data_IF_075592898223
#
_entry.id   IF_075592898223
#
_cell.length_a   1.000
_cell.length_b   1.000
_cell.length_c   1.000
_cell.angle_alpha   90.00
_cell.angle_beta   90.00
_cell.angle_gamma   90.00
#
_symmetry.space_group_name_H-M   'P 1'
#
loop_
_entity.id
_entity.type
_entity.pdbx_description
1 polymer ?
#
# COMPACT_ATOMS: atom_id res chain seq x y z
N UNK A 1 12.50 -67.64 -16.33
CA UNK A 1 13.89 -67.42 -16.33
C UNK A 1 13.44 -65.57 -16.33
N UNK A 2 13.80 -65.40 -15.03
CA UNK A 2 14.24 -64.17 -14.21
C UNK A 2 15.12 -62.87 -14.79
N UNK A 3 14.44 -62.06 -14.45
CA UNK A 3 14.88 -61.20 -13.29
C UNK A 3 14.17 -59.58 -13.30
N UNK A 4 13.61 -59.54 -12.53
CA UNK A 4 13.88 -58.75 -10.87
C UNK A 4 13.88 -57.41 -11.26
N UNK A 5 12.61 -57.06 -10.79
CA UNK A 5 12.67 -55.42 -10.30
C UNK A 5 13.95 -54.76 -8.83
N UNK A 6 14.53 -54.18 -9.36
CA UNK A 6 15.22 -52.77 -8.44
C UNK A 6 15.57 -51.88 -8.83
N UNK A 7 15.25 -50.67 -8.92
CA UNK A 7 15.64 -49.47 -8.36
C UNK A 7 14.50 -49.04 -6.95
N UNK A 8 16.14 -48.51 -5.68
CA UNK A 8 16.37 -47.15 -5.91
C UNK A 8 17.92 -47.62 -5.39
N UNK A 9 18.84 -47.15 -6.39
CA UNK A 9 20.13 -46.67 -5.53
C UNK A 9 20.00 -44.77 -4.31
N UNK A 10 19.11 -44.29 -4.32
CA UNK A 10 19.31 -43.34 -3.35
C UNK A 10 19.32 -43.18 -1.76
N UNK A 11 19.00 -44.06 -1.21
CA UNK A 11 19.00 -44.28 0.33
C UNK A 11 20.20 -44.35 0.68
N UNK A 12 21.90 -44.92 0.28
CA UNK A 12 22.69 -44.54 0.91
C UNK A 12 23.78 -43.43 0.65
N UNK A 13 23.24 -42.34 -0.10
CA UNK A 13 24.47 -41.10 -0.21
C UNK A 13 23.89 -40.18 0.53
N UNK A 14 22.65 -40.35 1.49
CA UNK A 14 22.08 -39.65 2.18
C UNK A 14 22.00 -39.94 3.82
N UNK A 15 22.77 -40.96 3.94
CA UNK A 15 22.45 -41.54 5.18
C UNK A 15 23.82 -40.61 6.04
N UNK A 16 24.73 -40.29 6.02
CA UNK A 16 25.86 -40.21 6.89
C UNK A 16 24.98 -38.60 7.52
N UNK A 17 24.04 -37.90 6.44
CA UNK A 17 23.74 -36.34 6.22
C UNK A 17 22.59 -36.47 7.11
N UNK A 18 21.64 -37.51 7.30
CA UNK A 18 20.49 -38.43 8.23
C UNK A 18 21.11 -38.68 9.30
N UNK A 19 22.58 -38.97 9.85
CA UNK A 19 22.77 -39.78 10.75
C UNK A 19 23.39 -37.49 11.56
N UNK A 20 23.90 -37.05 11.06
CA UNK A 20 24.58 -35.98 11.59
C UNK A 20 22.96 -35.18 12.05
N UNK A 21 22.02 -35.26 10.76
CA UNK A 21 20.56 -34.12 11.59
C UNK A 21 19.95 -35.16 12.70
N UNK A 22 20.65 -36.21 12.83
CA UNK A 22 19.45 -36.94 13.98
C UNK A 22 20.57 -36.58 15.47
N UNK A 23 22.06 -36.54 15.49
CA UNK A 23 23.25 -36.32 16.24
C UNK A 23 22.62 -34.77 16.58
N UNK A 24 22.54 -33.97 15.80
CA UNK A 24 22.14 -32.52 15.99
C UNK A 24 20.57 -32.71 16.85
N UNK A 25 20.06 -33.45 16.43
CA UNK A 25 18.19 -33.24 16.90
C UNK A 25 18.25 -33.97 18.59
N UNK A 26 18.98 -35.15 18.36
CA UNK A 26 19.31 -35.62 20.01
C UNK A 26 20.39 -34.54 21.11
N UNK A 27 21.25 -33.96 20.42
CA UNK A 27 22.23 -33.34 21.12
C UNK A 27 21.15 -32.13 21.52
N UNK A 28 20.55 -31.41 20.48
CA UNK A 28 19.34 -30.42 21.33
C UNK A 28 18.34 -30.77 21.87
N UNK A 29 17.92 -31.78 22.12
CA UNK A 29 16.71 -32.39 23.04
C UNK A 29 17.43 -33.01 23.95
N UNK A 30 18.48 -32.93 24.36
CA UNK A 30 19.53 -33.25 25.51
C UNK A 30 20.01 -32.11 26.74
N UNK A 31 19.85 -30.97 25.47
CA UNK A 31 20.40 -29.37 25.66
C UNK A 31 18.92 -28.83 26.75
N UNK A 32 18.14 -29.25 25.51
CA UNK A 32 15.86 -28.45 26.29
C UNK A 32 15.74 -29.29 27.53
N UNK A 33 16.70 -30.80 27.91
CA UNK A 33 16.22 -31.48 29.02
C UNK A 33 16.88 -31.40 30.26
N UNK A 34 17.99 -30.69 29.86
CA UNK A 34 18.42 -29.83 30.96
C UNK A 34 18.63 -28.75 31.40
N UNK A 35 18.07 -28.23 32.57
CA UNK A 35 17.70 -27.53 33.36
C UNK A 35 18.87 -26.81 33.58
N UNK A 36 19.97 -27.24 33.67
CA UNK A 36 21.29 -26.01 33.91
C UNK A 36 22.03 -25.77 32.39
N UNK A 37 21.52 -26.23 31.64
CA UNK A 37 22.03 -25.47 30.20
C UNK A 37 22.08 -24.09 30.46
N UNK A 38 23.10 -23.65 29.95
CA UNK A 38 23.08 -22.26 29.83
C UNK A 38 23.74 -21.95 28.33
N UNK A 39 23.56 -20.57 27.80
CA UNK A 39 23.57 -19.99 26.93
C UNK A 39 25.17 -20.10 25.97
N UNK A 40 25.85 -20.32 27.23
CA UNK A 40 27.50 -20.83 26.59
C UNK A 40 27.52 -22.73 26.09
N UNK A 41 26.85 -23.42 26.64
CA UNK A 41 26.46 -24.96 26.62
C UNK A 41 25.68 -24.79 25.07
N UNK A 42 25.53 -23.89 24.69
CA UNK A 42 24.50 -23.90 23.40
C UNK A 42 25.89 -23.21 22.46
N UNK A 43 26.45 -22.29 22.74
CA UNK A 43 27.10 -21.68 21.85
C UNK A 43 28.59 -22.50 21.62
N UNK A 44 29.05 -23.03 22.23
CA UNK A 44 30.04 -24.43 22.22
C UNK A 44 29.96 -25.24 21.49
N UNK A 45 28.71 -25.85 21.32
CA UNK A 45 27.64 -26.63 20.47
C UNK A 45 27.52 -26.46 18.97
N UNK A 46 27.38 -25.02 18.65
CA UNK A 46 27.06 -24.55 17.43
C UNK A 46 28.58 -24.38 16.88
N UNK A 47 29.45 -23.92 17.97
CA UNK A 47 30.96 -23.76 17.17
C UNK A 47 31.75 -25.07 16.71
N UNK A 48 31.25 -26.20 16.88
CA UNK A 48 31.76 -27.64 16.67
C UNK A 48 31.37 -27.74 15.17
N UNK A 49 30.00 -26.80 14.17
CA UNK A 49 29.63 -27.09 12.93
C UNK A 49 30.72 -26.27 12.08
N UNK A 50 30.98 -27.03 11.22
CA UNK A 50 32.03 -26.33 9.90
C UNK A 50 31.13 -24.51 9.47
N UNK A 51 31.98 -24.04 8.69
CA UNK A 51 31.56 -22.43 8.67
C UNK A 51 30.47 -22.34 7.54
N UNK A 52 29.96 -22.83 6.90
CA UNK A 52 29.06 -22.84 5.62
C UNK A 52 28.03 -23.80 6.45
N UNK A 53 27.69 -24.18 7.36
CA UNK A 53 26.75 -24.96 8.31
C UNK A 53 26.06 -24.17 9.42
N UNK A 54 27.25 -23.20 10.33
CA UNK A 54 27.00 -22.29 10.98
C UNK A 54 26.17 -20.94 10.49
N UNK A 55 26.98 -20.83 9.24
CA UNK A 55 26.37 -19.40 8.08
C UNK A 55 24.65 -19.38 8.00
N UNK A 56 24.56 -21.20 7.52
CA UNK A 56 23.53 -21.40 7.21
C UNK A 56 21.65 -21.91 8.20
N UNK A 57 22.86 -22.05 9.15
CA UNK A 57 21.55 -22.26 9.96
C UNK A 57 21.17 -20.63 10.83
N UNK A 58 22.42 -19.65 11.18
CA UNK A 58 22.26 -18.20 11.10
C UNK A 58 21.91 -17.58 10.49
N UNK A 59 21.43 -17.73 9.16
CA UNK A 59 20.51 -16.87 8.37
C UNK A 59 19.41 -17.31 8.43
N UNK A 60 19.09 -18.84 8.58
CA UNK A 60 17.74 -19.33 8.91
C UNK A 60 16.68 -18.92 9.85
N UNK A 61 17.55 -18.47 11.46
CA UNK A 61 17.18 -18.29 12.57
C UNK A 61 17.24 -17.32 12.37
N UNK A 62 18.00 -15.75 11.39
CA UNK A 62 18.02 -14.26 11.39
C UNK A 62 16.41 -14.17 10.64
N UNK A 63 15.85 -15.03 9.35
CA UNK A 63 14.98 -14.51 8.55
C UNK A 63 13.64 -14.98 9.25
N UNK A 64 13.84 -15.69 10.29
CA UNK A 64 12.52 -15.90 11.21
C UNK A 64 12.29 -15.07 12.48
N UNK A 65 13.10 -14.08 12.95
CA UNK A 65 12.76 -13.44 13.40
C UNK A 65 12.08 -12.00 12.95
N UNK A 66 11.73 -11.76 14.37
CA UNK A 66 10.23 -10.23 13.93
C UNK A 66 11.70 -9.45 13.33
N UNK A 67 10.58 -8.82 12.18
CA UNK A 67 11.93 -7.17 12.15
C UNK A 67 12.63 -6.48 12.44
N UNK A 68 12.24 -6.30 14.04
CA UNK A 68 12.22 -5.60 14.99
C UNK A 68 14.01 -5.92 15.37
N UNK A 69 13.75 -7.56 15.59
CA UNK A 69 14.98 -8.51 16.03
C UNK A 69 16.02 -8.52 15.14
N UNK A 70 15.61 -9.16 14.59
CA UNK A 70 16.59 -9.47 12.88
C UNK A 70 17.19 -7.39 12.83
N UNK A 71 17.02 -6.29 13.35
CA UNK A 71 17.69 -5.15 13.15
C UNK A 71 17.94 -5.06 14.56
N UNK A 72 18.36 -5.54 15.83
CA UNK A 72 18.63 -5.48 16.37
C UNK A 72 19.79 -6.42 16.83
N UNK A 73 19.99 -7.44 16.15
CA UNK A 73 21.40 -8.19 15.56
C UNK A 73 22.22 -7.56 14.74
N UNK A 74 21.39 -6.97 13.53
CA UNK A 74 22.84 -6.50 12.68
C UNK A 74 23.47 -5.18 13.13
N UNK A 75 22.84 -4.34 13.85
CA UNK A 75 23.12 -3.25 14.67
C UNK A 75 24.25 -3.97 16.17
N UNK A 76 23.95 -4.87 16.66
CA UNK A 76 24.97 -5.26 17.43
C UNK A 76 26.03 -5.86 16.43
N UNK A 77 25.77 -6.60 15.52
CA UNK A 77 26.78 -7.36 14.80
C UNK A 77 27.92 -6.74 14.11
N UNK A 78 27.73 -5.23 13.63
CA UNK A 78 28.20 -4.21 13.16
C UNK A 78 29.23 -3.22 14.10
N UNK A 79 29.88 -3.17 14.80
CA UNK A 79 30.48 -2.32 15.72
C UNK A 79 31.06 -0.92 15.27
N UNK A 80 30.19 -0.56 14.60
CA UNK A 80 31.06 1.06 13.95
C UNK A 80 29.60 2.15 14.03
N UNK A 81 29.79 3.04 14.78
CA UNK A 81 28.50 3.89 15.28
C UNK A 81 28.31 4.83 14.07
N UNK A 82 28.74 4.68 12.98
CA UNK A 82 28.59 5.52 11.85
C UNK A 82 27.48 4.75 10.95
N UNK A 83 27.25 3.20 10.84
CA UNK A 83 26.63 2.22 10.53
C UNK A 83 25.23 2.15 11.41
N UNK A 84 25.50 2.34 12.77
CA UNK A 84 24.61 2.18 13.83
C UNK A 84 23.61 3.55 13.71
N UNK A 85 24.19 4.58 13.52
CA UNK A 85 22.94 5.87 13.12
C UNK A 85 22.45 5.96 11.86
N UNK A 86 22.97 5.16 10.41
CA UNK A 86 22.21 5.05 9.24
C UNK A 86 21.24 4.03 9.63
N UNK A 87 21.72 2.62 10.53
CA UNK A 87 20.31 1.59 10.63
C UNK A 87 19.16 2.30 11.37
N UNK A 88 19.82 2.92 12.43
CA UNK A 88 18.69 3.63 13.27
C UNK A 88 17.77 4.49 12.58
N UNK A 89 18.54 5.40 11.70
CA UNK A 89 17.30 6.19 10.84
C UNK A 89 16.60 5.79 9.61
N UNK A 90 17.43 4.32 9.15
CA UNK A 90 16.10 3.92 8.16
C UNK A 90 15.44 2.72 8.66
N UNK A 91 15.74 2.67 10.27
CA UNK A 91 14.53 1.61 10.60
C UNK A 91 13.49 2.89 11.48
N UNK A 92 13.67 3.81 11.57
CA UNK A 92 12.85 5.11 12.10
C UNK A 92 12.05 5.19 10.80
N UNK A 93 12.38 5.94 9.47
CA UNK A 93 11.96 5.92 8.17
C UNK A 93 10.75 4.87 7.48
N UNK A 94 11.52 3.72 7.54
CA UNK A 94 10.87 2.59 7.52
C UNK A 94 9.69 2.44 8.71
N UNK A 95 9.61 2.54 9.87
CA UNK A 95 8.68 2.20 11.02
C UNK A 95 7.23 3.42 11.00
N UNK A 96 8.24 4.57 10.13
CA UNK A 96 7.03 5.68 9.96
C UNK A 96 6.41 5.45 9.05
N UNK A 97 7.24 4.71 7.68
CA UNK A 97 6.48 4.48 6.42
C UNK A 97 4.96 3.16 6.61
N UNK A 98 5.37 2.39 7.42
CA UNK A 98 4.40 1.44 7.75
C UNK A 98 3.25 1.99 8.93
N UNK A 99 3.87 2.46 9.89
CA UNK A 99 2.21 3.61 10.73
C UNK A 99 1.34 4.31 9.17
N UNK A 100 2.12 4.85 8.35
CA UNK A 100 1.34 5.81 7.29
C UNK A 100 0.42 4.84 6.36
N UNK A 101 1.04 3.49 6.32
CA UNK A 101 0.54 3.04 5.17
C UNK A 101 -0.64 2.21 6.30
N UNK A 102 -0.27 2.02 7.51
CA UNK A 102 -1.58 1.63 7.91
C UNK A 102 -2.98 2.42 8.50
N UNK A 103 -2.50 3.90 8.80
CA UNK A 103 -3.40 4.55 8.63
C UNK A 103 -4.00 5.12 7.57
N UNK A 104 -3.38 4.89 6.41
CA UNK A 104 -4.22 5.06 5.18
C UNK A 104 -4.95 3.70 5.42
N UNK A 105 -4.94 2.86 4.91
CA UNK A 105 -5.65 1.40 4.75
C UNK A 105 -6.94 1.31 5.71
N UNK A 106 -6.61 1.84 7.13
CA UNK A 106 -7.63 2.35 8.11
C UNK A 106 -8.61 3.16 7.61
N UNK A 107 -8.19 4.09 6.59
CA UNK A 107 -9.16 5.58 6.18
C UNK A 107 -9.86 4.50 5.24
N UNK A 108 -8.86 4.24 4.32
CA UNK A 108 -9.95 3.74 2.81
C UNK A 108 -10.79 2.77 3.39
N UNK A 109 -10.77 1.88 4.08
CA UNK A 109 -11.57 0.89 5.03
C UNK A 109 -13.30 1.92 5.42
N UNK A 110 -13.01 3.04 5.84
CA UNK A 110 -13.69 3.96 6.79
C UNK A 110 -14.58 4.09 5.45
N UNK A 111 -14.13 5.10 4.82
CA UNK A 111 -14.86 5.57 3.26
C UNK A 111 -15.44 4.09 2.71
N UNK A 112 -14.98 2.81 2.18
CA UNK A 112 -15.51 2.05 2.00
C UNK A 112 -16.67 1.92 3.10
N UNK A 113 -16.77 1.46 4.37
CA UNK A 113 -17.58 1.40 4.68
C UNK A 113 -18.65 2.40 5.15
N UNK A 114 -18.60 3.84 4.56
CA UNK A 114 -19.18 4.56 4.14
C UNK A 114 -20.09 4.61 2.80
N UNK A 115 -18.88 4.31 1.92
CA UNK A 115 -19.94 4.75 0.85
C UNK A 115 -19.44 5.73 -0.10
N UNK A 116 -18.64 6.77 0.57
CA UNK A 116 -18.27 7.86 0.34
C UNK A 116 -16.86 8.52 1.08
N UNK A 117 -16.24 9.18 -0.05
CA UNK A 117 -15.30 9.89 0.31
C UNK A 117 -15.70 11.36 1.05
N UNK A 118 -15.67 11.90 2.52
CA UNK A 118 -15.65 12.97 2.78
C UNK A 118 -14.62 13.25 3.15
N UNK A 119 -13.93 14.57 1.87
CA UNK A 119 -12.92 14.77 1.94
C UNK A 119 -11.86 15.85 3.14
N UNK A 120 -12.84 15.50 4.64
CA UNK A 120 -12.61 16.34 5.83
C UNK A 120 -12.41 15.49 6.54
N UNK A 121 -12.40 14.36 6.17
CA UNK A 121 -11.38 13.00 7.00
C UNK A 121 -10.24 12.57 6.66
N UNK A 122 -9.96 13.38 5.37
CA UNK A 122 -8.76 12.76 4.75
C UNK A 122 -7.44 14.11 5.79
N UNK A 123 -6.08 13.18 6.53
CA UNK A 123 -5.31 13.99 6.62
C UNK A 123 -4.32 14.73 5.76
N UNK A 124 -4.29 16.15 6.42
CA UNK A 124 -3.66 17.28 5.64
C UNK A 124 -2.10 16.42 4.64
N UNK A 125 -1.73 16.78 3.49
CA UNK A 125 -0.90 16.59 2.77
C UNK A 125 -1.47 14.98 1.81
N UNK A 126 -2.39 14.51 2.16
CA UNK A 126 -3.12 13.46 1.51
C UNK A 126 -3.31 14.03 0.53
N UNK A 127 -2.66 12.59 -0.92
CA UNK A 127 -2.92 12.57 -2.43
C UNK A 127 -4.50 12.07 -2.92
N UNK A 128 -5.16 12.58 -3.61
CA UNK A 128 -6.59 11.82 -3.67
C UNK A 128 -6.32 12.38 -5.26
N UNK A 129 -6.88 11.17 -6.02
CA UNK A 129 -7.09 10.84 -7.14
C UNK A 129 -7.99 10.53 -7.48
N UNK A 130 -8.63 11.74 -8.54
CA UNK A 130 -10.42 11.22 -8.84
C UNK A 130 -10.42 11.17 -10.38
N UNK A 131 -10.78 10.04 -11.09
CA UNK A 131 -11.33 9.70 -12.14
C UNK A 131 -12.78 10.17 -12.22
N UNK A 132 -12.85 11.03 -13.16
CA UNK A 132 -13.78 11.21 -13.65
C UNK A 132 -14.53 10.89 -15.01
N UNK A 133 -15.94 10.64 -15.04
CA UNK A 133 -16.61 9.62 -16.39
C UNK A 133 -18.01 10.96 -17.10
N UNK A 134 -18.02 10.60 -17.77
CA UNK A 134 -19.42 10.76 -19.10
C UNK A 134 -20.30 10.10 -18.26
N UNK A 135 -21.46 10.84 -18.11
CA UNK A 135 -22.85 10.28 -17.16
C UNK A 135 -22.98 8.33 -18.11
N UNK A 136 -22.74 8.22 -19.21
CA UNK A 136 -23.05 7.02 -19.76
C UNK A 136 -21.87 5.72 -19.34
N UNK A 137 -21.11 6.69 -19.06
CA UNK A 137 -19.74 5.58 -18.83
C UNK A 137 -19.27 5.34 -17.33
N UNK A 138 -19.90 6.33 -16.38
CA UNK A 138 -19.46 5.95 -15.01
C UNK A 138 -19.84 4.63 -13.92
N UNK A 139 -21.23 4.08 -14.87
CA UNK A 139 -21.50 2.68 -14.58
C UNK A 139 -20.63 1.98 -14.46
N UNK A 140 -20.29 1.94 -16.02
CA UNK A 140 -19.13 0.62 -16.10
C UNK A 140 -17.54 1.15 -15.45
N UNK A 141 -17.66 2.39 -15.40
CA UNK A 141 -15.73 2.87 -14.74
C UNK A 141 -16.08 2.53 -13.28
N UNK A 142 -17.63 2.86 -12.34
CA UNK A 142 -17.67 2.11 -10.61
C UNK A 142 -16.68 0.89 -10.84
N UNK A 143 -17.59 0.10 -11.55
CA UNK A 143 -17.54 -1.15 -11.58
C UNK A 143 -15.68 -1.49 -11.82
N UNK A 144 -15.21 -0.98 -12.84
CA UNK A 144 -13.93 -1.26 -13.46
C UNK A 144 -12.27 -0.66 -12.42
N UNK A 145 -13.32 0.34 -10.94
CA UNK A 145 -12.50 1.41 -10.41
C UNK A 145 -11.02 1.86 -11.51
N UNK A 146 -10.61 2.21 -11.16
CA UNK A 146 -8.95 2.53 -11.81
C UNK A 146 -8.41 1.94 -12.29
N UNK A 147 -8.71 0.62 -12.89
CA UNK A 147 -8.63 0.15 -14.24
C UNK A 147 -9.41 -0.03 -15.42
N UNK A 148 -10.20 1.34 -15.11
CA UNK A 148 -11.01 1.67 -16.64
C UNK A 148 -10.19 2.87 -17.11
N UNK A 149 -10.18 2.67 -18.56
CA UNK A 149 -9.20 3.29 -19.71
C UNK A 149 -10.20 3.73 -20.95
N UNK A 150 -11.45 4.54 -19.77
CA UNK A 150 -11.70 5.89 -20.40
C UNK A 150 -12.01 7.05 -19.70
N UNK A 151 -11.38 7.01 -18.92
CA UNK A 151 -11.60 8.44 -18.24
C UNK A 151 -11.69 9.46 -18.59
N UNK A 152 -11.78 10.19 -18.93
CA UNK A 152 -12.71 11.37 -19.13
C UNK A 152 -11.52 13.04 -18.65
N UNK A 153 -11.47 12.93 -17.22
CA UNK A 153 -10.68 13.87 -16.89
C UNK A 153 -9.79 12.71 -15.50
N UNK A 154 -8.66 13.44 -15.26
CA UNK A 154 -8.04 12.83 -14.11
C UNK A 154 -7.74 14.13 -13.52
N UNK A 155 -8.44 14.05 -11.94
CA UNK A 155 -8.01 15.03 -10.84
C UNK A 155 -7.40 14.71 -9.96
N UNK A 156 -5.71 15.54 -9.26
CA UNK A 156 -4.93 14.67 -8.47
C UNK A 156 -4.51 16.15 -7.51
N UNK A 157 -5.27 15.93 -6.34
CA UNK A 157 -5.20 16.91 -5.20
C UNK A 157 -4.76 16.36 -3.83
N UNK A 158 -3.85 17.67 -3.60
CA UNK A 158 -3.21 17.58 -2.16
C UNK A 158 -4.42 18.25 -0.89
N UNK A 159 -4.66 16.80 -0.33
CA UNK A 159 -5.83 17.98 0.76
C UNK A 159 -4.77 18.90 1.19
N UNK A 160 -5.82 19.87 2.06
CA UNK A 160 -5.37 20.90 3.13
C UNK A 160 -6.52 20.54 4.43
N UNK A 161 -6.46 21.97 5.25
CA UNK A 161 -7.19 21.77 6.42
C UNK A 161 -8.81 21.91 5.67
N UNK A 162 -9.67 21.33 6.40
CA UNK A 162 -10.88 21.57 6.43
C UNK A 162 -11.56 20.94 5.28
N UNK A 163 -11.66 20.17 4.51
CA UNK A 163 -12.23 19.77 2.85
C UNK A 163 -11.53 20.15 2.12
N UNK A 164 -10.82 21.41 2.59
CA UNK A 164 -9.89 21.88 1.09
C UNK A 164 -8.59 21.11 0.56
N UNK A 165 -8.20 21.28 -0.54
CA UNK A 165 -7.21 21.18 -1.02
C UNK A 165 -6.43 21.81 -2.26
N UNK A 166 -5.08 21.74 -2.67
CA UNK A 166 -4.83 22.62 -3.91
C UNK A 166 -4.68 21.25 -4.72
N UNK A 167 -5.12 21.71 -6.24
CA UNK A 167 -4.82 20.80 -7.62
C UNK A 167 -3.00 20.58 -7.64
N UNK A 168 -2.85 19.43 -7.80
CA UNK A 168 -1.49 19.14 -8.34
C UNK A 168 -1.59 18.93 -9.78
N UNK A 169 -2.85 18.28 -10.41
CA UNK A 169 -2.71 18.02 -11.37
C UNK A 169 -4.40 17.92 -12.26
N UNK A 170 -4.54 18.16 -12.95
CA UNK A 170 -5.83 18.20 -13.77
C UNK A 170 -5.51 18.06 -15.22
N UNK A 171 -6.00 17.00 -15.65
CA UNK A 171 -5.47 15.95 -17.10
C UNK A 171 -6.68 15.71 -17.59
N UNK A 172 -7.06 16.46 -18.78
CA UNK A 172 -8.01 15.34 -19.91
C UNK A 172 -7.47 14.26 -20.55
N UNK A 173 -8.55 13.31 -20.76
CA UNK A 173 -7.64 12.06 -21.30
C UNK A 173 -6.67 11.36 -20.84
N UNK A 174 -6.54 11.31 -20.11
CA UNK A 174 -4.94 10.46 -19.16
C UNK A 174 -4.69 8.92 -20.25
N UNK A 175 -5.98 8.63 -20.51
CA UNK A 175 -5.72 7.27 -20.94
C UNK A 175 -5.00 6.91 -22.68
N UNK A 176 -5.59 8.26 -23.13
CA UNK A 176 -6.05 8.07 -24.74
C UNK A 176 -7.12 7.51 -25.21
N UNK A 177 -8.17 7.59 -24.31
CA UNK A 177 -9.18 6.79 -24.70
C UNK A 177 -10.07 7.03 -25.76
N UNK A 178 -10.65 6.35 -26.49
CA UNK A 178 -11.36 6.53 -27.39
C UNK A 178 -12.70 7.57 -27.55
N UNK A 179 -12.90 8.73 -27.42
CA UNK A 179 -14.17 9.86 -27.16
C UNK A 179 -15.25 9.85 -28.18
N UNK A 180 -15.71 8.76 -28.93
CA UNK A 180 -16.47 8.49 -29.79
C UNK A 180 -18.20 9.62 -30.01
N UNK A 181 -17.87 10.37 -28.44
CA UNK A 181 -18.90 11.22 -28.31
C UNK A 181 -19.04 12.13 -27.85
N UNK A 182 -19.19 13.61 -28.59
CA UNK A 182 -19.30 15.14 -28.40
C UNK A 182 -19.76 15.61 -26.37
N UNK A 183 -19.92 15.05 -25.48
CA UNK A 183 -20.34 15.09 -24.61
C UNK A 183 -19.52 16.08 -23.37
N UNK A 184 -18.47 15.86 -23.50
CA UNK A 184 -17.66 16.63 -22.91
C UNK A 184 -15.89 16.08 -23.91
N UNK A 185 -15.53 17.81 -24.35
CA UNK A 185 -14.25 17.29 -25.21
C UNK A 185 -13.29 18.45 -24.41
N UNK A 186 -11.90 18.36 -25.28
CA UNK A 186 -10.90 19.25 -25.05
C UNK A 186 -11.31 20.51 -24.85
N UNK A 187 -12.12 21.22 -25.27
CA UNK A 187 -12.63 22.62 -24.99
C UNK A 187 -13.40 22.93 -23.89
N UNK A 188 -14.24 21.76 -23.49
CA UNK A 188 -15.19 22.15 -22.48
C UNK A 188 -14.07 22.00 -20.80
N UNK A 189 -12.84 20.86 -21.36
CA UNK A 189 -12.24 20.94 -20.54
C UNK A 189 -11.08 22.18 -19.98
N UNK A 190 -10.72 22.63 -20.99
CA UNK A 190 -9.96 24.06 -20.99
C UNK A 190 -11.12 24.70 -20.22
N UNK A 191 -12.35 25.23 -20.64
CA UNK A 191 -13.15 26.09 -19.90
C UNK A 191 -13.20 25.38 -18.09
N UNK A 192 -13.42 24.42 -18.02
CA UNK A 192 -13.39 23.93 -16.90
C UNK A 192 -11.67 23.83 -15.48
N UNK A 193 -10.86 23.40 -16.56
CA UNK A 193 -9.55 23.06 -15.84
C UNK A 193 -8.84 23.83 -14.50
N UNK A 194 -8.88 23.77 -13.78
CA UNK A 194 -8.50 24.61 -12.64
C UNK A 194 -6.52 24.27 -12.35
N UNK A 195 -6.47 25.40 -12.48
CA UNK A 195 -5.14 25.53 -12.67
C UNK A 195 -4.22 24.96 -11.36
N UNK A 196 -2.94 24.47 -12.10
CA UNK A 196 -2.26 24.28 -10.85
C UNK A 196 -2.24 24.85 -9.72
N UNK A 197 -2.06 24.42 -8.53
CA UNK A 197 -1.86 24.99 -7.11
C UNK A 197 -2.95 25.95 -6.66
N UNK A 198 -4.11 26.52 -7.48
CA UNK A 198 -6.06 26.37 -7.52
C UNK A 198 -6.46 25.80 -5.80
N UNK A 199 -6.57 26.11 -5.04
CA UNK A 199 -7.49 25.96 -3.65
C UNK A 199 -8.57 25.57 -4.13
N UNK A 200 -9.10 24.68 -3.77
CA UNK A 200 -10.36 24.09 -4.38
C UNK A 200 -10.85 23.00 -3.21
N UNK A 201 -12.59 23.28 -3.20
CA UNK A 201 -13.19 21.76 -2.26
C UNK A 201 -13.63 20.82 -3.23
N UNK A 202 -13.64 19.80 -3.70
CA UNK A 202 -14.81 18.75 -4.31
C UNK A 202 -15.84 18.01 -3.37
N UNK A 203 -16.41 18.01 -4.50
CA UNK A 203 -17.93 17.34 -3.53
C UNK A 203 -18.98 17.68 -4.37
N UNK A 204 -20.22 17.77 -3.45
CA UNK A 204 -21.78 18.11 -4.03
C UNK A 204 -22.29 19.21 -4.03
N UNK A 205 -23.02 20.11 -4.52
CA UNK A 205 -23.85 21.14 -4.65
C UNK A 205 -24.93 20.75 -3.98
N UNK A 206 -25.58 21.18 -2.68
CA UNK A 206 -27.02 20.99 -2.45
C UNK A 206 -27.60 21.94 -2.40
N UNK A 207 -28.81 21.73 -3.36
CA UNK A 207 -29.75 22.66 -4.07
C UNK A 207 -30.98 22.73 -3.92
N UNK A 208 -31.73 23.75 -3.37
CA UNK A 208 -32.98 23.98 -3.29
C UNK A 208 -33.32 25.21 -3.03
N UNK A 209 -33.87 26.03 -4.04
CA UNK A 209 -34.20 27.39 -3.51
C UNK A 209 -34.91 28.34 -2.22
N UNK A 210 -33.74 28.13 -1.19
CA UNK A 210 -34.00 28.56 -0.24
C UNK A 210 -32.44 29.11 0.55
N UNK A 211 -31.83 30.65 0.01
CA UNK A 211 -30.56 31.15 0.79
C UNK A 211 -29.51 30.03 1.69
N UNK A 212 -29.10 29.20 0.72
CA UNK A 212 -27.54 28.10 1.14
C UNK A 212 -26.97 27.76 0.48
N UNK A 213 -26.03 28.15 0.43
CA UNK A 213 -24.84 28.17 -0.52
C UNK A 213 -24.38 26.72 -0.11
N UNK A 214 -25.15 25.61 -0.35
CA UNK A 214 -24.81 24.19 0.85
C UNK A 214 -23.75 23.57 -0.42
N UNK A 215 -22.65 23.47 0.59
CA UNK A 215 -21.31 22.44 -0.18
C UNK A 215 -20.47 21.44 1.04
N UNK A 216 -21.07 20.01 0.17
CA UNK A 216 -20.95 19.00 1.01
C UNK A 216 -19.39 18.55 0.63
N UNK A 217 -18.27 18.95 1.14
CA UNK A 217 -17.02 17.69 0.34
C UNK A 217 -16.87 16.60 0.67
N UNK A 218 -18.29 15.99 0.13
CA UNK A 218 -18.07 14.87 -0.31
C UNK A 218 -18.58 14.09 -1.10
N UNK A 219 -17.96 12.99 -2.01
CA UNK A 219 -17.46 12.88 -2.93
C UNK A 219 -18.31 11.31 -2.97
N UNK A 220 -18.92 10.62 -3.97
CA UNK A 220 -19.71 9.34 -4.02
C UNK A 220 -19.40 8.60 -5.36
N UNK A 221 -19.38 7.57 -5.45
CA UNK A 221 -19.33 6.71 -6.50
C UNK A 221 -20.61 6.90 -7.25
N UNK A 222 -20.43 6.99 -8.76
CA UNK A 222 -21.89 7.48 -9.52
C UNK A 222 -22.36 8.51 -9.97
N UNK A 223 -21.87 9.97 -8.69
CA UNK A 223 -22.33 11.00 -8.25
C UNK A 223 -21.24 11.72 -9.27
N UNK A 224 -22.56 13.05 -9.19
CA UNK A 224 -21.21 14.07 -10.51
C UNK A 224 -20.48 14.94 -9.42
N UNK A 225 -19.14 15.03 -9.62
CA UNK A 225 -18.14 15.83 -8.83
C UNK A 225 -18.63 17.28 -9.19
N UNK A 226 -18.81 18.01 -8.12
CA UNK A 226 -18.98 19.53 -8.09
C UNK A 226 -17.68 20.06 -7.53
N UNK A 227 -17.08 21.19 -8.20
CA UNK A 227 -16.34 21.93 -7.40
C UNK A 227 -16.25 23.40 -6.59
N UNK A 228 -16.08 23.47 -5.56
CA UNK A 228 -15.69 24.89 -4.90
C UNK A 228 -14.85 25.65 -4.96
N UNK A 229 -14.36 26.81 -5.41
CA UNK A 229 -13.45 27.43 -5.77
C UNK A 229 -13.63 28.98 -4.94
N UNK A 230 -12.36 29.69 -4.51
CA UNK A 230 -12.38 30.97 -3.36
C UNK A 230 -13.64 31.90 -4.32
N UNK A 231 -13.81 31.73 -5.73
CA UNK A 231 -14.70 32.40 -6.97
C UNK A 231 -16.13 31.97 -6.35
N UNK A 232 -16.64 30.92 -5.79
CA UNK A 232 -17.55 30.53 -5.42
C UNK A 232 -17.64 28.72 -5.89
N UNK A 233 -19.03 28.10 -6.17
CA UNK A 233 -19.23 26.91 -6.64
C UNK A 233 -19.53 26.72 -7.71
N UNK A 234 -18.73 25.41 -8.40
CA UNK A 234 -18.60 25.35 -10.10
C UNK A 234 -19.41 24.28 -10.36
N UNK A 235 -20.94 23.91 -10.83
CA UNK A 235 -21.42 23.10 -10.85
C UNK A 235 -20.44 21.91 -12.14
N UNK A 236 -20.22 20.50 -11.48
CA UNK A 236 -19.60 19.78 -12.44
C UNK A 236 -20.41 19.22 -13.84
N UNK A 237 -19.45 18.62 -15.15
CA UNK A 237 -20.24 17.68 -15.44
C UNK A 237 -20.27 16.42 -15.53
N UNK A 238 -18.78 15.68 -15.13
CA UNK A 238 -18.50 14.53 -14.81
C UNK A 238 -18.65 13.95 -13.25
N UNK A 239 -18.88 12.48 -13.45
CA UNK A 239 -19.37 11.64 -12.38
C UNK A 239 -18.57 10.90 -12.09
N UNK A 240 -18.17 10.93 -10.86
CA UNK A 240 -16.98 9.91 -10.27
C UNK A 240 -16.82 8.39 -10.59
N UNK A 241 -16.02 7.96 -10.91
CA UNK A 241 -15.93 6.35 -11.45
C UNK A 241 -15.29 5.39 -10.25
N UNK A 242 -13.77 6.11 -9.93
CA UNK A 242 -12.70 5.72 -9.05
C UNK A 242 -12.38 6.66 -7.97
N UNK A 243 -11.67 6.57 -6.97
CA UNK A 243 -11.03 7.36 -6.18
C UNK A 243 -9.96 6.46 -5.43
N UNK A 244 -8.93 7.19 -5.57
CA UNK A 244 -7.32 6.43 -5.10
C UNK A 244 -6.51 7.17 -3.97
N UNK A 245 -6.17 6.71 -2.45
CA UNK A 245 -6.02 7.44 -1.55
C UNK A 245 -4.28 6.65 -2.31
N UNK A 246 -3.80 7.36 -1.99
CA UNK A 246 -2.32 7.29 -2.94
C UNK A 246 -2.23 6.20 -3.98
N UNK A 247 -1.98 4.59 -3.26
CA UNK A 247 -1.89 3.62 -4.55
C UNK A 247 -3.49 2.79 -4.53
N UNK A 248 -4.08 3.21 -3.47
CA UNK A 248 -5.48 2.38 -3.08
C UNK A 248 -6.59 3.34 -4.29
N UNK A 249 -7.10 2.16 -4.65
CA UNK A 249 -8.52 2.29 -4.86
C UNK A 249 -9.62 2.12 -3.76
N UNK A 250 -9.97 3.44 -3.57
CA UNK A 250 -10.78 3.37 -2.49
C UNK A 250 -12.40 2.45 -2.76
N UNK A 251 -12.94 2.32 -3.93
CA UNK A 251 -14.01 1.81 -4.33
C UNK A 251 -14.40 0.89 -5.21
N UNK A 252 -12.68 0.25 -5.79
CA UNK A 252 -12.84 -1.12 -6.04
C UNK A 252 -12.78 -2.15 -4.50
N UNK A 253 -13.57 -3.11 -4.82
CA UNK A 253 -13.89 -4.22 -3.86
C UNK A 253 -14.53 -5.13 -4.68
#
# INVERSE_FOLDING_TARGET
>A
MTSDATSPAAGDDLEPYLALAREIRREVDRVVADDDATLATVAELIDRYPDVERGRIARAVFDRLDPLDQWAVLADLFDDDELRRHLASEHAARAEAAARATARHELVRRCRAAGEIDVRWLPPGTLLTLGLFREPEVAAAVRKGSGSTSTARRLVLRVDQDGWARVVEDVFDPDRGYFVTGDYDQAAWQRERLASHARVQVGSLLGGDAEGDGFEPVVVPGARVDVRTEGGPIPGRLHLGFAMLAEDDVFAG
#
